data_IF_920264097072
#
_entry.id   IF_920264097072
#
_cell.length_a   1.000
_cell.length_b   1.000
_cell.length_c   1.000
_cell.angle_alpha   90.00
_cell.angle_beta   90.00
_cell.angle_gamma   90.00
#
_symmetry.space_group_name_H-M   'P 1'
#
loop_
_entity.id
_entity.type
_entity.pdbx_description
1 polymer ?
#
# COMPACT_ATOMS: atom_id res chain seq x y z
N UNK A 1 11.71 -15.49 9.31
CA UNK A 1 10.88 -14.95 7.90
C UNK A 1 11.13 -16.25 6.89
N UNK A 2 9.45 -16.47 6.89
CA UNK A 2 9.22 -17.38 6.10
C UNK A 2 9.31 -17.42 4.44
N UNK A 3 10.39 -17.98 3.72
CA UNK A 3 10.95 -17.74 2.41
C UNK A 3 10.14 -19.01 1.57
N UNK A 4 9.17 -18.65 0.68
CA UNK A 4 8.45 -19.83 -0.05
C UNK A 4 9.72 -20.28 -1.00
N UNK A 5 9.26 -21.40 -1.50
CA UNK A 5 10.19 -21.84 -2.04
C UNK A 5 9.51 -22.94 -3.43
N UNK A 6 8.37 -21.83 -3.82
CA UNK A 6 7.51 -22.53 -5.28
C UNK A 6 6.32 -21.06 -5.25
N UNK A 7 5.72 -21.56 -6.13
CA UNK A 7 4.62 -20.57 -6.62
C UNK A 7 3.47 -20.74 -5.74
N UNK A 8 3.36 -21.69 -4.90
CA UNK A 8 2.22 -21.77 -4.34
C UNK A 8 2.73 -21.05 -3.01
N UNK A 9 4.02 -21.36 -2.34
CA UNK A 9 4.49 -20.49 -1.46
C UNK A 9 4.18 -19.22 -1.25
N UNK A 10 4.67 -18.25 -2.48
CA UNK A 10 4.36 -17.07 -2.70
C UNK A 10 2.53 -17.15 -2.70
N UNK A 11 2.00 -17.93 -3.14
CA UNK A 11 0.45 -17.58 -3.07
C UNK A 11 -0.45 -17.24 -2.02
N UNK A 12 0.23 -18.34 -0.79
CA UNK A 12 0.17 -18.15 0.43
C UNK A 12 0.64 -17.14 0.92
N UNK A 13 1.34 -16.45 0.99
CA UNK A 13 2.05 -15.74 1.31
C UNK A 13 1.43 -14.56 1.55
N UNK A 14 0.94 -14.01 0.00
CA UNK A 14 0.60 -12.81 0.09
C UNK A 14 -0.85 -13.19 0.35
N UNK A 15 -1.45 -14.35 0.25
CA UNK A 15 -3.03 -14.58 0.86
C UNK A 15 -3.28 -14.39 2.34
N UNK A 16 -2.41 -14.51 2.77
CA UNK A 16 -2.43 -14.75 4.39
C UNK A 16 -2.09 -13.27 4.56
N UNK A 17 -0.73 -12.42 4.31
CA UNK A 17 -0.56 -11.15 4.23
C UNK A 17 -2.09 -10.15 4.03
N UNK A 18 -2.83 -10.49 2.75
CA UNK A 18 -3.68 -9.74 2.60
C UNK A 18 -4.81 -9.85 3.29
N UNK A 19 -5.28 -11.12 3.74
CA UNK A 19 -6.21 -11.17 5.01
C UNK A 19 -5.54 -10.30 6.58
N UNK A 20 -4.44 -10.53 6.86
CA UNK A 20 -3.89 -9.69 7.98
C UNK A 20 -4.02 -8.61 7.82
N UNK A 21 -4.01 -7.93 6.48
CA UNK A 21 -4.33 -6.70 6.04
C UNK A 21 -5.53 -6.04 6.17
N UNK A 22 -6.53 -7.12 5.54
CA UNK A 22 -8.04 -6.89 5.82
C UNK A 22 -8.19 -6.97 7.25
N UNK A 23 -8.32 -7.83 8.52
CA UNK A 23 -8.31 -7.55 9.55
C UNK A 23 -7.77 -6.19 10.05
N UNK A 24 -6.81 -5.69 9.86
CA UNK A 24 -6.39 -4.33 10.42
C UNK A 24 -7.45 -3.24 9.79
N UNK A 25 -7.96 -3.12 8.60
CA UNK A 25 -8.59 -2.20 7.55
C UNK A 25 -10.41 -2.69 8.58
N UNK A 26 -10.09 -3.76 8.59
CA UNK A 26 -11.61 -4.42 9.65
C UNK A 26 -12.41 -3.34 11.19
N UNK A 27 -11.02 -3.76 11.85
CA UNK A 27 -10.78 -3.14 12.71
C UNK A 27 -10.88 -1.58 12.97
N UNK A 28 -10.37 -0.84 12.17
CA UNK A 28 -10.33 0.62 11.59
C UNK A 28 -12.01 0.83 11.43
N UNK A 29 -12.64 0.09 10.56
CA UNK A 29 -13.63 0.40 10.44
C UNK A 29 -14.73 0.41 10.86
N UNK A 30 -14.83 -0.79 11.77
CA UNK A 30 -15.65 -1.39 13.23
C UNK A 30 -15.25 0.28 14.01
N UNK A 31 -13.97 0.96 14.85
CA UNK A 31 -14.23 2.13 15.45
C UNK A 31 -14.41 2.90 14.91
N UNK A 32 -14.31 3.72 13.50
CA UNK A 32 -14.57 4.60 12.89
C UNK A 32 -16.75 4.33 13.06
N UNK A 33 -17.21 3.16 13.21
CA UNK A 33 -18.99 2.93 12.86
C UNK A 33 -19.32 3.18 14.57
N UNK A 34 -18.10 2.69 15.28
CA UNK A 34 -18.79 3.15 16.85
C UNK A 34 -18.89 4.28 17.22
N UNK A 35 -17.84 5.10 16.97
CA UNK A 35 -17.82 7.16 16.82
C UNK A 35 -19.17 7.41 16.26
N UNK A 36 -19.52 7.31 15.21
CA UNK A 36 -20.95 7.65 14.41
C UNK A 36 -22.17 7.05 14.95
N UNK A 37 -22.06 6.45 16.41
CA UNK A 37 -23.52 6.04 17.20
C UNK A 37 -23.56 7.12 18.26
N UNK A 38 -22.50 7.87 18.51
CA UNK A 38 -22.80 8.57 19.33
C UNK A 38 -23.09 10.11 19.24
N UNK A 39 -24.24 11.11 19.35
CA UNK A 39 -24.73 12.09 18.42
C UNK A 39 -24.10 13.43 19.19
N UNK A 40 -23.37 13.02 20.20
CA UNK A 40 -22.58 14.31 21.33
C UNK A 40 -21.06 13.60 21.59
N UNK A 41 -20.28 13.55 20.51
CA UNK A 41 -19.01 13.32 21.08
C UNK A 41 -17.92 14.04 21.80
N UNK A 42 -16.45 13.60 22.21
CA UNK A 42 -15.82 14.49 23.08
C UNK A 42 -14.65 14.53 21.65
N UNK A 43 -14.38 16.32 21.84
CA UNK A 43 -13.29 16.91 20.87
C UNK A 43 -12.40 15.85 21.08
N UNK A 44 -11.62 15.03 21.76
CA UNK A 44 -11.11 13.77 21.42
C UNK A 44 -10.83 12.52 20.36
N UNK A 45 -12.44 12.49 20.14
CA UNK A 45 -13.16 11.61 19.72
C UNK A 45 -12.81 12.14 17.60
N UNK A 46 -13.09 13.15 17.51
CA UNK A 46 -12.93 13.70 16.59
C UNK A 46 -11.13 13.50 15.99
N UNK A 47 -10.18 13.51 16.26
CA UNK A 47 -8.77 12.88 16.11
C UNK A 47 -8.81 11.03 15.99
N UNK A 48 -9.27 9.92 16.92
CA UNK A 48 -9.49 9.11 16.61
C UNK A 48 -10.81 8.59 15.44
N UNK A 49 -11.20 8.95 15.41
CA UNK A 49 -12.28 9.20 13.78
C UNK A 49 -11.45 9.63 12.74
N UNK A 50 -10.51 10.33 12.56
CA UNK A 50 -9.79 11.01 11.05
C UNK A 50 -8.77 9.39 11.62
N UNK A 51 -8.20 9.32 12.56
CA UNK A 51 -7.32 8.38 12.63
C UNK A 51 -7.82 7.06 11.71
N UNK A 52 -9.03 6.48 12.71
CA UNK A 52 -9.31 5.11 12.36
C UNK A 52 -10.10 5.38 10.77
N UNK A 53 -10.17 6.44 10.41
CA UNK A 53 -10.91 6.56 9.00
C UNK A 53 -9.39 6.79 7.96
N UNK A 54 -8.32 7.37 8.62
CA UNK A 54 -7.35 7.19 7.46
C UNK A 54 -6.64 5.85 7.51
N UNK A 55 -6.21 5.55 9.03
CA UNK A 55 -5.98 3.73 8.63
C UNK A 55 -6.93 2.87 7.99
N UNK A 56 -8.05 2.67 8.29
CA UNK A 56 -8.93 1.83 7.03
C UNK A 56 -8.22 2.11 5.69
N UNK A 57 -8.94 3.36 5.46
CA UNK A 57 -8.46 3.60 3.93
C UNK A 57 -6.97 3.27 3.38
N UNK A 58 -5.81 3.58 4.34
CA UNK A 58 -4.31 3.04 3.73
C UNK A 58 -4.39 1.73 3.85
N UNK A 59 -4.98 0.89 4.89
CA UNK A 59 -5.17 -0.18 5.08
C UNK A 59 -5.49 -0.97 4.36
N UNK A 60 -6.72 -0.73 3.16
CA UNK A 60 -7.57 -1.02 2.08
C UNK A 60 -6.44 -0.77 1.30
N UNK A 61 -6.49 0.52 0.71
CA UNK A 61 -6.17 0.39 -0.41
C UNK A 61 -4.68 0.56 -0.72
N UNK A 62 -3.78 0.70 0.05
CA UNK A 62 -2.33 0.22 -0.07
C UNK A 62 -1.47 -0.24 0.58
N UNK A 63 -2.59 -1.41 1.35
CA UNK A 63 -1.67 -2.93 1.79
C UNK A 63 -2.92 -4.02 0.98
N UNK A 64 -4.17 -3.97 1.72
CA UNK A 64 -5.01 -4.87 1.27
C UNK A 64 -5.03 -5.10 -0.17
N UNK A 65 -5.14 -4.31 -0.53
CA UNK A 65 -5.70 -4.53 -2.34
C UNK A 65 -4.57 -4.76 -2.84
N UNK A 66 -3.41 -3.86 -3.00
CA UNK A 66 -2.12 -4.49 -4.13
C UNK A 66 -1.47 -5.94 -3.54
N UNK A 67 -1.64 -5.97 -2.22
CA UNK A 67 -1.08 -7.70 -1.50
C UNK A 67 -2.18 -8.64 -2.32
N UNK A 68 -3.56 -8.37 -2.30
CA UNK A 68 -4.70 -9.77 -2.51
C UNK A 68 -4.60 -9.67 -4.38
N UNK A 69 -4.55 -8.68 -5.03
CA UNK A 69 -4.11 -8.63 -6.20
C UNK A 69 -2.64 -9.43 -6.34
N UNK A 70 -1.69 -9.48 -6.11
CA UNK A 70 -0.45 -10.10 -5.92
C UNK A 70 -0.71 -11.24 -5.65
N UNK A 71 -1.68 -11.68 -4.56
CA UNK A 71 -1.84 -13.39 -4.62
C UNK A 71 -2.82 -14.25 -5.48
N UNK A 72 -3.83 -13.11 -6.26
CA UNK A 72 -5.00 -13.64 -7.11
C UNK A 72 -3.78 -13.92 -8.64
N UNK A 73 -3.01 -13.14 -8.81
CA UNK A 73 -1.75 -12.89 -10.03
C UNK A 73 -1.15 -14.65 -9.68
N UNK A 74 -0.46 -14.46 -8.68
CA UNK A 74 0.32 -15.43 -8.39
C UNK A 74 -0.51 -16.48 -8.62
N UNK A 75 -1.55 -16.51 -7.78
CA UNK A 75 -2.10 -17.99 -8.27
C UNK A 75 -2.82 -17.57 -9.81
N UNK A 76 -3.49 -17.12 -10.71
CA UNK A 76 -3.44 -17.54 -12.00
C UNK A 76 -2.28 -17.88 -12.71
N UNK A 77 -1.04 -17.44 -11.99
CA UNK A 77 0.32 -18.43 -12.66
C UNK A 77 0.32 -19.84 -12.23
N UNK A 78 0.28 -20.12 -11.17
CA UNK A 78 0.03 -21.06 -10.36
C UNK A 78 -1.07 -22.40 -11.52
N UNK A 79 -2.48 -21.58 -11.18
CA UNK A 79 -3.23 -22.54 -12.23
C UNK A 79 -2.87 -22.61 -13.51
N UNK A 80 -2.14 -21.83 -14.34
CA UNK A 80 -1.94 -21.97 -15.39
C UNK A 80 -0.33 -22.89 -16.03
N UNK A 81 0.43 -23.52 -14.70
CA UNK A 81 0.94 -24.50 -14.40
C UNK A 81 2.15 -22.81 -15.22
N UNK A 82 2.61 -21.63 -15.21
CA UNK A 82 3.24 -20.84 -14.96
C UNK A 82 4.25 -21.21 -13.28
N UNK A 83 5.14 -20.54 -13.60
CA UNK A 83 6.25 -20.46 -12.29
C UNK A 83 6.59 -19.01 -12.24
N UNK A 84 6.46 -18.95 -10.61
CA UNK A 84 7.46 -17.63 -9.96
C UNK A 84 8.84 -17.99 -9.84
N UNK A 85 9.68 -17.41 -10.26
CA UNK A 85 11.37 -18.11 -10.64
C UNK A 85 11.48 -17.08 -8.79
N UNK A 86 11.21 -16.05 -9.27
CA UNK A 86 11.95 -14.85 -8.02
C UNK A 86 11.05 -14.97 -7.08
N UNK A 87 11.08 -16.52 -6.15
CA UNK A 87 10.34 -16.44 -5.20
C UNK A 87 10.97 -15.95 -3.93
N UNK A 88 12.16 -15.63 -3.40
CA UNK A 88 12.47 -14.77 -2.19
C UNK A 88 12.58 -13.33 -2.92
N UNK A 89 12.89 -12.97 -4.06
CA UNK A 89 12.58 -11.67 -4.13
C UNK A 89 11.16 -11.16 -3.96
N UNK A 90 9.96 -11.67 -4.50
CA UNK A 90 8.74 -11.91 -3.89
C UNK A 90 8.12 -11.84 -2.35
N UNK A 91 9.32 -12.45 -1.35
CA UNK A 91 8.68 -12.71 -0.32
C UNK A 91 9.64 -11.08 0.12
N UNK A 92 10.48 -10.75 -0.11
CA UNK A 92 11.69 -9.33 0.32
C UNK A 92 10.58 -8.86 0.11
N UNK A 93 10.01 -8.21 -0.75
CA UNK A 93 9.68 -7.10 -1.56
C UNK A 93 7.50 -7.34 -0.76
N UNK A 94 7.02 -8.44 0.15
CA UNK A 94 6.09 -8.63 0.85
C UNK A 94 6.37 -7.85 2.08
N UNK A 95 7.54 -8.37 2.96
CA UNK A 95 7.53 -8.34 4.06
C UNK A 95 8.56 -7.06 4.55
N UNK A 96 9.33 -5.98 3.16
CA UNK A 96 9.31 -4.82 3.64
C UNK A 96 8.44 -4.15 3.63
N UNK A 97 7.79 -4.03 2.32
CA UNK A 97 6.26 -3.27 2.17
C UNK A 97 5.64 -3.25 2.92
N UNK A 98 5.18 -4.53 4.03
CA UNK A 98 4.04 -4.75 4.52
C UNK A 98 5.20 -4.24 6.44
N UNK A 99 6.01 -3.96 6.22
CA UNK A 99 7.16 -3.51 7.84
C UNK A 99 7.39 -1.95 7.26
N UNK A 100 7.16 -1.06 6.18
CA UNK A 100 6.76 -0.13 5.74
C UNK A 100 5.72 0.85 5.62
N UNK A 101 4.84 -0.28 5.85
CA UNK A 101 3.56 -0.06 5.64
C UNK A 101 2.82 0.70 7.37
N UNK A 102 3.30 -0.66 7.63
CA UNK A 102 3.00 -0.48 9.39
C UNK A 102 3.94 0.63 10.25
N UNK A 103 5.30 0.68 9.55
CA UNK A 103 5.63 1.93 10.14
C UNK A 103 4.90 3.33 9.60
N UNK A 104 4.41 3.76 8.97
CA UNK A 104 3.87 4.94 8.26
C UNK A 104 2.49 4.71 9.15
N UNK A 105 1.72 4.19 9.27
CA UNK A 105 0.63 4.14 10.29
C UNK A 105 0.68 3.94 11.46
N UNK A 106 1.62 3.30 12.25
CA UNK A 106 2.32 3.35 13.62
C UNK A 106 1.94 5.27 13.98
N UNK A 107 2.51 5.73 13.20
CA UNK A 107 2.02 7.25 13.36
C UNK A 107 0.73 7.94 12.97
N UNK A 108 -0.06 6.73 13.28
CA UNK A 108 -1.59 7.23 13.41
C UNK A 108 -2.12 8.29 12.93
N UNK A 109 -2.22 8.51 10.88
CA UNK A 109 -2.46 9.38 10.49
C UNK A 109 -3.65 9.99 10.26
N UNK A 110 -4.00 11.21 10.21
CA UNK A 110 -4.77 11.73 10.62
C UNK A 110 -5.73 12.40 9.74
N UNK A 111 -5.13 12.56 8.41
CA UNK A 111 -5.56 13.10 7.20
C UNK A 111 -6.40 13.19 6.33
N UNK A 112 -7.22 11.97 6.32
CA UNK A 112 -7.60 10.80 5.36
C UNK A 112 -7.20 9.65 4.32
N UNK A 113 -7.46 9.60 3.54
CA UNK A 113 -6.64 8.28 2.97
C UNK A 113 -6.01 8.69 1.78
N UNK A 114 -7.06 9.85 1.15
CA UNK A 114 -6.40 10.60 -0.17
C UNK A 114 -5.69 11.87 0.20
N UNK A 115 -4.75 11.66 1.58
CA UNK A 115 -3.71 12.32 1.58
C UNK A 115 -3.43 13.53 0.84
N UNK A 116 -4.51 14.53 0.62
CA UNK A 116 -4.83 16.12 0.20
C UNK A 116 -3.82 16.85 0.98
N UNK A 117 -3.23 17.64 0.42
CA UNK A 117 -2.48 19.44 0.97
C UNK A 117 -3.71 20.12 1.05
N UNK A 118 -3.53 20.38 2.10
CA UNK A 118 -2.64 21.31 3.02
C UNK A 118 -2.59 20.13 4.25
N UNK A 119 -3.98 19.44 4.41
CA UNK A 119 -3.73 18.58 5.40
C UNK A 119 -2.83 17.38 5.46
N UNK A 120 -2.02 16.88 4.73
CA UNK A 120 -1.30 15.78 4.41
C UNK A 120 0.06 16.34 5.44
N UNK A 121 0.29 17.48 4.69
CA UNK A 121 1.64 18.55 5.71
C UNK A 121 1.69 19.41 6.72
N UNK A 122 0.19 19.45 7.08
CA UNK A 122 0.34 20.19 8.52
C UNK A 122 0.25 19.41 9.62
N UNK A 123 1.27 20.19 10.41
CA UNK A 123 0.86 19.35 12.07
C UNK A 123 1.20 20.80 12.89
N UNK A 124 -0.09 21.23 13.40
CA UNK A 124 -0.07 22.23 14.58
C UNK A 124 -1.45 22.34 15.45
N UNK A 125 -1.66 23.13 16.17
CA UNK A 125 -2.79 22.60 17.83
C UNK A 125 -3.80 22.31 16.26
N UNK A 126 -4.58 21.98 15.47
CA UNK A 126 -5.92 22.16 15.20
C UNK A 126 -5.79 21.06 14.51
N UNK A 127 -5.01 20.62 13.28
CA UNK A 127 -4.70 19.87 12.12
C UNK A 127 -3.53 19.23 12.62
N UNK A 128 -3.44 17.69 12.56
CA UNK A 128 -2.71 16.49 12.25
C UNK A 128 -2.59 16.42 11.21
N UNK A 129 -1.34 16.10 10.50
CA UNK A 129 -1.52 14.85 9.32
C UNK A 129 -0.89 13.40 9.70
N UNK A 130 -0.30 13.64 11.16
CA UNK A 130 -0.03 12.31 12.02
C UNK A 130 -0.49 12.44 13.30
N UNK A 131 -1.26 11.97 14.02
CA UNK A 131 -0.74 12.42 15.70
C UNK A 131 0.22 12.10 16.54
N UNK A 132 1.09 10.77 16.39
CA UNK A 132 2.04 10.32 16.91
C UNK A 132 3.23 11.28 16.20
N UNK A 133 3.62 11.42 14.95
CA UNK A 133 4.86 11.83 14.13
C UNK A 133 4.34 13.15 14.09
N UNK A 134 4.51 14.63 15.33
CA UNK A 134 4.31 15.48 15.08
C UNK A 134 5.45 16.58 14.39
N UNK A 135 6.59 16.08 14.28
CA UNK A 135 7.82 16.95 14.05
C UNK A 135 7.73 16.71 12.06
N UNK A 136 8.54 17.61 11.72
CA UNK A 136 8.84 17.90 10.51
C UNK A 136 9.40 16.31 9.49
N UNK A 137 10.41 16.15 10.49
CA UNK A 137 11.14 14.99 10.23
C UNK A 137 10.44 13.62 10.62
N UNK A 138 9.62 13.63 11.37
CA UNK A 138 9.13 12.24 11.61
C UNK A 138 7.79 11.76 10.51
N UNK A 139 7.59 13.08 10.06
CA UNK A 139 6.38 12.96 8.87
C UNK A 139 6.95 12.77 7.69
N UNK A 140 8.08 13.25 7.13
CA UNK A 140 9.03 13.49 6.35
C UNK A 140 9.26 12.11 5.86
N UNK A 141 9.80 11.33 7.55
CA UNK A 141 10.33 9.62 7.17
C UNK A 141 8.84 8.70 7.05
N UNK A 142 8.14 8.95 7.46
CA UNK A 142 6.68 8.59 7.58
C UNK A 142 6.30 8.25 5.79
N UNK A 143 6.46 9.35 5.27
CA UNK A 143 6.56 9.34 3.80
C UNK A 143 7.35 9.08 3.23
N UNK A 144 8.32 8.70 3.52
CA UNK A 144 9.53 8.17 2.97
C UNK A 144 9.61 6.64 2.91
N UNK A 145 8.99 5.88 3.99
CA UNK A 145 8.51 4.32 4.31
C UNK A 145 7.66 4.19 3.47
N UNK A 146 6.72 5.12 3.32
CA UNK A 146 5.34 5.01 2.25
C UNK A 146 5.75 4.69 1.25
N UNK A 147 6.54 5.75 0.70
CA UNK A 147 7.26 5.39 -1.26
C UNK A 147 8.11 4.51 -1.16
N UNK A 148 9.03 3.90 -0.31
CA UNK A 148 9.69 2.51 -0.35
C UNK A 148 8.51 1.48 -0.64
N UNK A 149 7.47 1.41 0.44
CA UNK A 149 6.96 0.29 0.05
C UNK A 149 5.68 0.25 -1.13
N UNK A 150 5.31 1.69 -1.81
CA UNK A 150 4.86 1.52 -3.43
C UNK A 150 6.20 0.79 -4.37
N UNK A 151 7.23 1.10 -4.12
CA UNK A 151 8.40 0.66 -5.02
C UNK A 151 8.54 -0.24 -4.90
N UNK A 152 8.48 -1.22 -3.62
CA UNK A 152 8.15 -2.86 -3.40
C UNK A 152 7.47 -3.35 -4.24
N UNK A 153 6.19 -2.69 -3.81
CA UNK A 153 5.11 -3.57 -4.54
C UNK A 153 4.67 -3.09 -5.70
N UNK A 154 5.01 -2.39 -6.71
CA UNK A 154 5.44 -2.19 -7.86
C UNK A 154 6.58 -3.11 -8.18
N UNK A 155 8.16 -3.12 -7.94
CA UNK A 155 8.91 -4.16 -8.09
C UNK A 155 8.08 -6.11 -7.89
N UNK A 156 7.45 -5.82 -6.97
CA UNK A 156 6.64 -7.44 -6.99
C UNK A 156 5.68 -7.36 -8.30
N UNK A 157 5.02 -6.92 -8.74
CA UNK A 157 4.12 -6.77 -10.12
C UNK A 157 5.39 -6.84 -11.28
N UNK A 158 6.09 -6.12 -11.61
CA UNK A 158 7.03 -6.31 -12.14
C UNK A 158 7.42 -7.38 -12.35
N UNK A 159 7.99 -8.39 -11.11
CA UNK A 159 8.39 -9.36 -11.07
C UNK A 159 7.46 -10.46 -11.34
N UNK A 160 6.32 -10.71 -11.14
CA UNK A 160 5.10 -11.51 -11.56
C UNK A 160 4.50 -11.69 -13.38
N UNK A 161 4.94 -10.14 -13.87
CA UNK A 161 4.99 -10.47 -14.73
C UNK A 161 6.20 -10.83 -15.79
N UNK A 162 7.66 -10.59 -15.19
CA UNK A 162 8.85 -11.08 -15.72
C UNK A 162 8.51 -12.73 -15.86
N UNK A 163 8.16 -12.89 -14.59
CA UNK A 163 8.22 -14.78 -14.13
C UNK A 163 7.13 -15.29 -15.30
N UNK A 164 6.23 -14.61 -15.64
CA UNK A 164 5.25 -15.40 -16.30
C UNK A 164 5.48 -15.42 -17.71
N UNK A 165 6.34 -14.24 -18.56
CA UNK A 165 6.70 -14.48 -19.70
C UNK A 165 7.80 -15.23 -19.77
N UNK A 166 8.91 -15.30 -18.76
CA UNK A 166 9.86 -16.09 -18.49
C UNK A 166 9.33 -17.81 -18.56
N UNK A 167 8.41 -17.52 -17.76
CA UNK A 167 8.22 -19.70 -17.86
C UNK A 167 6.82 -19.95 -19.09
N UNK A 168 6.92 -19.03 -19.60
CA UNK A 168 5.84 -19.44 -20.33
C UNK A 168 6.28 -20.53 -21.66
N UNK A 169 5.67 -21.78 -22.06
CA UNK A 169 6.34 -22.02 -23.74
C UNK A 169 6.65 -21.05 -24.59
N UNK A 170 7.69 -21.07 -25.19
CA UNK A 170 8.36 -20.51 -26.27
C UNK A 170 7.40 -20.19 -27.09
N UNK A 171 6.59 -20.89 -27.32
CA UNK A 171 5.61 -20.80 -28.55
C UNK A 171 4.13 -21.00 -28.50
N UNK A 172 3.95 -20.47 -27.25
CA UNK A 172 2.39 -20.32 -26.76
C UNK A 172 2.23 -18.98 -26.19
N UNK A 173 0.70 -18.78 -26.35
CA UNK A 173 0.48 -17.51 -25.74
C UNK A 173 0.30 -17.91 -24.12
N UNK A 174 0.14 -17.06 -23.54
CA UNK A 174 -0.95 -17.22 -21.93
C UNK A 174 -1.84 -17.52 -22.49
N UNK A 175 -2.00 -18.53 -21.36
CA UNK A 175 -3.74 -18.79 -21.21
C UNK A 175 -4.81 -17.41 -20.73
N UNK A 176 -5.60 -18.01 -21.15
CA UNK A 176 -6.92 -17.18 -20.12
C UNK A 176 -6.40 -16.56 -19.33
N UNK A 177 -6.24 -17.16 -18.49
CA UNK A 177 -6.33 -17.17 -16.51
C UNK A 177 -4.94 -16.59 -16.01
N UNK A 178 -4.07 -16.65 -16.61
CA UNK A 178 -3.28 -15.81 -16.73
C UNK A 178 -2.89 -14.87 -17.15
N UNK A 179 -3.14 -14.40 -18.73
CA UNK A 179 -3.20 -13.48 -19.80
C UNK A 179 -4.19 -12.39 -18.70
N UNK A 180 -5.44 -12.36 -17.79
CA UNK A 180 -6.08 -11.77 -17.26
C UNK A 180 -5.00 -11.21 -15.96
N UNK A 181 -4.56 -11.85 -15.29
CA UNK A 181 -3.70 -11.63 -14.23
C UNK A 181 -2.39 -10.83 -14.80
N UNK A 182 -1.79 -10.92 -15.58
CA UNK A 182 -0.62 -11.03 -16.42
C UNK A 182 -1.31 -8.75 -16.33
N UNK A 183 -2.45 -9.20 -17.02
CA UNK A 183 -2.94 -7.50 -17.77
C UNK A 183 -3.02 -6.56 -16.86
N UNK A 184 -3.73 -7.40 -15.29
CA UNK A 184 -3.84 -6.51 -14.23
C UNK A 184 -2.84 -5.85 -13.71
N UNK A 185 -1.70 -6.90 -13.37
CA UNK A 185 -0.54 -6.81 -12.92
C UNK A 185 0.67 -5.85 -13.48
N UNK A 186 0.47 -5.56 -15.06
CA UNK A 186 0.64 -4.30 -15.91
C UNK A 186 0.18 -3.00 -15.62
N UNK A 187 -1.22 -3.19 -15.55
CA UNK A 187 -2.00 -1.91 -14.93
C UNK A 187 -1.36 -1.82 -13.79
N UNK A 188 -1.03 -2.53 -12.46
CA UNK A 188 -0.87 -2.24 -11.34
C UNK A 188 0.71 -1.53 -11.55
N UNK A 189 1.87 -2.31 -11.86
CA UNK A 189 3.37 -1.91 -12.00
C UNK A 189 3.52 -0.42 -12.62
N UNK A 190 2.53 0.33 -13.61
CA UNK A 190 2.51 1.38 -13.98
C UNK A 190 1.50 2.45 -12.94
N UNK A 191 1.02 2.11 -12.51
CA UNK A 191 -0.18 3.03 -11.59
C UNK A 191 0.83 3.62 -10.20
N UNK A 192 1.31 2.62 -9.37
CA UNK A 192 1.79 2.57 -8.15
C UNK A 192 3.24 3.98 -8.51
N UNK A 193 3.80 3.73 -9.50
CA UNK A 193 5.26 4.39 -9.55
C UNK A 193 4.39 6.05 -9.81
N UNK A 194 3.09 6.65 -9.89
CA UNK A 194 2.60 7.66 -9.75
C UNK A 194 2.64 8.33 -8.22
N UNK A 195 1.57 7.12 -7.78
CA UNK A 195 1.82 6.97 -5.99
C UNK A 195 3.22 7.09 -5.39
N UNK A 196 3.79 6.57 -5.40
CA UNK A 196 5.32 6.75 -5.10
C UNK A 196 5.90 7.89 -5.58
N UNK A 197 5.77 8.23 -6.50
CA UNK A 197 6.21 10.01 -6.86
C UNK A 197 5.32 11.09 -5.90
N UNK A 198 4.16 10.78 -5.45
CA UNK A 198 3.30 11.94 -4.91
C UNK A 198 3.58 11.59 -3.41
N UNK A 199 3.90 10.60 -3.14
CA UNK A 199 4.50 10.47 -1.30
C UNK A 199 5.88 11.24 -1.42
N UNK A 200 6.24 10.78 -2.80
CA UNK A 200 8.25 11.48 -2.71
C UNK A 200 8.09 12.60 -2.80
N UNK A 201 7.32 13.34 -3.01
CA UNK A 201 6.79 14.59 -3.47
C UNK A 201 7.03 15.33 -1.81
N UNK A 202 6.20 14.87 -1.08
CA UNK A 202 6.01 15.16 0.76
C UNK A 202 7.43 14.73 1.19
N UNK A 203 8.08 13.45 0.85
CA UNK A 203 9.64 13.72 1.47
C UNK A 203 10.27 14.40 1.14
N UNK A 204 10.18 15.13 -0.08
CA UNK A 204 10.92 16.35 -0.33
C UNK A 204 10.17 17.86 -0.13
N UNK A 205 9.75 17.83 0.07
CA UNK A 205 8.54 18.65 1.25
C UNK A 205 9.33 19.20 2.61
N UNK A 206 9.41 18.11 2.94
CA UNK A 206 9.85 18.10 4.67
C UNK A 206 11.56 17.42 4.84
N UNK A 207 12.31 17.60 3.80
CA UNK A 207 13.37 17.67 3.93
C UNK A 207 14.55 18.21 3.10
N UNK A 208 13.85 18.49 2.05
CA UNK A 208 14.27 19.62 0.93
C UNK A 208 13.90 21.38 0.67
N UNK A 209 12.48 21.33 1.74
CA UNK A 209 11.70 22.71 1.39
C UNK A 209 10.65 22.85 0.35
N UNK A 210 10.89 21.93 -0.98
CA UNK A 210 9.67 22.12 -1.95
C UNK A 210 8.04 22.09 -1.55
N UNK A 211 7.74 22.50 -2.25
CA UNK A 211 6.50 23.63 -2.23
C UNK A 211 5.40 22.22 -2.97
N UNK A 212 4.14 22.07 -2.02
CA UNK A 212 3.18 20.58 -2.80
C UNK A 212 2.64 21.82 -3.48
N UNK A 213 2.06 21.73 -5.01
CA UNK A 213 0.94 21.96 -5.61
C UNK A 213 -0.53 21.47 -5.01
N UNK A 214 -1.62 21.89 -4.36
CA UNK A 214 -2.88 20.81 -4.16
C UNK A 214 -3.33 20.56 -5.48
N UNK A 215 -3.34 21.34 -6.55
CA UNK A 215 -4.14 20.84 -7.43
C UNK A 215 -3.23 19.48 -8.33
N UNK A 216 -2.14 19.88 -8.44
CA UNK A 216 -1.03 18.82 -9.16
C UNK A 216 -1.03 17.51 -8.28
N UNK A 217 -1.33 17.17 -6.99
CA UNK A 217 -1.03 16.43 -6.20
C UNK A 217 -2.10 15.73 -6.37
N UNK A 218 -3.25 16.40 -6.80
CA UNK A 218 -4.78 15.80 -7.01
C UNK A 218 -4.72 14.96 -8.56
N UNK A 219 -3.80 15.62 -9.23
CA UNK A 219 -3.63 15.18 -10.51
C UNK A 219 -3.15 13.43 -10.95
N UNK A 220 -2.01 13.03 -9.71
CA UNK A 220 -1.15 12.38 -9.96
C UNK A 220 -1.36 11.61 -8.26
N UNK A 221 -2.22 12.02 -7.40
CA UNK A 221 -3.00 10.90 -7.04
C UNK A 221 -3.97 9.83 -7.56
#
# INVERSE_FOLDING_TARGET
>A
MAIPKDTLGVVWLYTIGSIFWLGVLGIAAMNLRTFLTYPNNSPNVGELYYSALTIHGWAGMLAFVPFAAAAVIAFSMYKSKLSIVHTKLMALYFWLASLFLGIAMAGSPDMGWYMYPPLAIESNSQFHAFLFYTTPALMGMAYLVLTLAFVLQTASFITLIVDAYATKPKDQRLNIFAAYGVAFAIVIAITLPALAASTLWYVLHFFAGIPVNPLLWALLF
#
